data_IF_468480471209
#
_entry.id   IF_468480471209
#
_cell.length_a   1.000
_cell.length_b   1.000
_cell.length_c   1.000
_cell.angle_alpha   90.00
_cell.angle_beta   90.00
_cell.angle_gamma   90.00
#
_symmetry.space_group_name_H-M   'P 1'
#
loop_
_entity.id
_entity.type
_entity.pdbx_description
1 polymer ?
#
# COMPACT_ATOMS: atom_id res chain seq x y z
N UNK A 1 -8.04 19.20 -60.30
CA UNK A 1 -7.39 19.83 -58.78
C UNK A 1 -8.40 18.72 -57.66
N UNK A 2 -8.16 18.08 -56.97
CA UNK A 2 -8.26 16.84 -56.55
C UNK A 2 -8.16 17.89 -54.75
N UNK A 3 -8.87 18.21 -54.00
CA UNK A 3 -9.12 18.74 -52.91
C UNK A 3 -8.55 17.29 -51.87
N UNK A 4 -7.57 18.05 -50.72
CA UNK A 4 -7.39 17.41 -49.73
C UNK A 4 -8.14 16.82 -48.70
N UNK A 5 -8.86 15.77 -48.32
CA UNK A 5 -9.41 15.41 -47.73
C UNK A 5 -8.83 15.56 -46.09
N UNK A 6 -8.94 17.15 -45.43
CA UNK A 6 -8.66 16.77 -44.11
C UNK A 6 -9.24 16.51 -43.34
N UNK A 7 -8.59 15.11 -42.66
CA UNK A 7 -9.63 13.96 -41.85
C UNK A 7 -9.84 15.02 -40.57
N UNK A 8 -10.63 14.55 -40.21
CA UNK A 8 -11.29 15.22 -38.74
C UNK A 8 -10.06 14.64 -37.40
N UNK A 9 -9.54 15.00 -36.75
CA UNK A 9 -8.74 14.91 -36.09
C UNK A 9 -9.18 14.50 -34.09
N UNK A 10 -10.13 13.86 -34.50
CA UNK A 10 -10.86 13.08 -33.03
C UNK A 10 -10.45 12.08 -33.15
N UNK A 11 -9.42 12.01 -32.26
CA UNK A 11 -8.56 11.03 -31.51
C UNK A 11 -7.56 11.55 -30.36
N UNK A 12 -7.83 12.73 -30.02
CA UNK A 12 -7.14 12.38 -28.90
C UNK A 12 -7.92 13.10 -27.94
N UNK A 13 -9.55 12.62 -27.59
CA UNK A 13 -9.84 12.59 -26.12
C UNK A 13 -8.93 12.17 -25.26
N UNK A 14 -7.89 13.14 -24.59
CA UNK A 14 -7.24 12.92 -23.33
C UNK A 14 -8.63 12.60 -22.24
N UNK A 15 -9.47 11.99 -22.05
CA UNK A 15 -10.27 11.62 -20.89
C UNK A 15 -8.99 10.74 -20.28
N UNK A 16 -8.51 12.07 -19.84
CA UNK A 16 -7.42 11.40 -17.83
C UNK A 16 -8.68 10.54 -17.26
N UNK A 17 -8.54 9.55 -17.57
CA UNK A 17 -9.39 8.62 -16.79
C UNK A 17 -9.28 8.76 -15.33
N UNK A 18 -9.89 9.55 -14.81
CA UNK A 18 -9.99 10.09 -13.35
C UNK A 18 -10.36 9.10 -12.61
N UNK A 19 -9.55 8.21 -11.88
CA UNK A 19 -9.56 7.19 -11.39
C UNK A 19 -11.14 7.23 -10.30
N UNK A 20 -12.54 6.43 -10.77
CA UNK A 20 -13.64 6.81 -10.28
C UNK A 20 -13.26 6.13 -8.87
N UNK A 21 -13.79 7.11 -7.75
CA UNK A 21 -13.41 6.67 -6.49
C UNK A 21 -13.26 5.47 -5.73
N UNK A 22 -14.73 4.47 -6.59
CA UNK A 22 -15.08 3.37 -6.72
C UNK A 22 -13.81 2.51 -6.85
N UNK A 23 -12.84 2.49 -7.73
CA UNK A 23 -11.59 2.13 -8.23
C UNK A 23 -10.57 2.28 -7.17
N UNK A 24 -10.46 2.87 -6.91
CA UNK A 24 -9.84 2.92 -5.61
C UNK A 24 -10.20 1.67 -4.21
N UNK A 25 -11.45 2.24 -4.15
CA UNK A 25 -12.01 1.08 -3.45
C UNK A 25 -12.40 -0.32 -3.11
N UNK A 26 -12.11 -0.10 -5.03
CA UNK A 26 -11.41 -1.49 -5.29
C UNK A 26 -10.29 -2.39 -5.36
N UNK A 27 -9.47 -1.14 -5.57
CA UNK A 27 -7.76 -1.46 -4.84
C UNK A 27 -7.87 -2.17 -3.63
N UNK A 28 -7.94 -1.34 -2.51
CA UNK A 28 -8.13 -2.20 -1.38
C UNK A 28 -8.66 -3.71 -1.21
N UNK A 29 -9.83 -3.68 -1.53
CA UNK A 29 -10.27 -5.22 -1.79
C UNK A 29 -9.64 -5.94 -2.78
N UNK A 30 -9.39 -5.71 -4.00
CA UNK A 30 -8.01 -6.84 -4.13
C UNK A 30 -6.53 -7.36 -3.63
N UNK A 31 -6.08 -5.82 -2.92
CA UNK A 31 -5.07 -6.46 -1.87
C UNK A 31 -5.55 -7.20 -0.76
N UNK A 32 -6.72 -7.18 -0.05
CA UNK A 32 -6.97 -7.68 0.60
C UNK A 32 -7.14 -9.53 0.05
N UNK A 33 -7.72 -9.46 -0.83
CA UNK A 33 -7.75 -10.67 -1.33
C UNK A 33 -6.51 -11.39 -1.91
N UNK A 34 -5.54 -10.45 -2.62
CA UNK A 34 -3.85 -10.95 -2.61
C UNK A 34 -3.56 -11.17 -1.34
N UNK A 35 -3.63 -10.52 -0.35
CA UNK A 35 -3.09 -11.03 0.94
C UNK A 35 -3.49 -12.27 1.64
N UNK A 36 -4.90 -12.54 1.23
CA UNK A 36 -6.01 -13.57 1.80
C UNK A 36 -5.47 -14.82 0.62
N UNK A 37 -5.11 -14.45 -0.22
CA UNK A 37 -4.97 -15.64 -1.29
C UNK A 37 -3.10 -15.89 -0.41
N UNK A 38 -2.38 -15.43 -0.31
CA UNK A 38 -0.81 -15.74 0.30
C UNK A 38 -0.84 -16.19 1.16
N UNK A 39 -2.09 -15.27 2.55
CA UNK A 39 -2.16 -16.18 3.74
C UNK A 39 -2.52 -18.01 3.99
N UNK A 40 -3.44 -18.31 2.99
CA UNK A 40 -3.96 -19.91 2.45
C UNK A 40 -3.26 -20.39 2.20
N UNK A 41 -2.29 -20.00 0.94
CA UNK A 41 -1.71 -20.61 0.40
C UNK A 41 -0.42 -21.89 0.91
N UNK A 42 -0.40 -23.21 0.80
CA UNK A 42 0.28 -23.75 1.60
C UNK A 42 1.79 -23.71 1.20
N UNK A 43 2.21 -23.14 0.48
CA UNK A 43 3.66 -23.24 -0.43
C UNK A 43 4.12 -22.09 0.76
N UNK A 44 3.42 -21.06 0.81
CA UNK A 44 4.23 -20.01 2.05
C UNK A 44 4.10 -20.73 3.89
N UNK A 45 5.32 -20.65 4.49
CA UNK A 45 5.62 -21.17 5.46
C UNK A 45 5.15 -20.43 6.46
N UNK A 46 4.85 -21.39 7.57
CA UNK A 46 4.07 -20.26 8.56
C UNK A 46 5.08 -19.32 9.44
N UNK A 47 6.57 -19.63 9.37
CA UNK A 47 6.73 -18.43 9.87
C UNK A 47 6.71 -17.05 9.02
N UNK A 48 6.62 -17.39 7.97
CA UNK A 48 6.62 -15.72 6.80
C UNK A 48 5.37 -15.66 7.16
N UNK A 49 4.33 -15.99 7.53
CA UNK A 49 3.09 -15.41 7.53
C UNK A 49 3.13 -15.18 9.16
N UNK A 50 3.60 -15.80 9.63
CA UNK A 50 3.79 -14.91 11.33
C UNK A 50 4.82 -13.80 11.21
N UNK A 51 5.71 -13.86 10.67
CA UNK A 51 6.03 -12.67 10.49
C UNK A 51 5.67 -11.28 9.69
N UNK A 52 4.51 -11.77 8.69
CA UNK A 52 3.70 -10.91 7.87
C UNK A 52 2.45 -10.02 9.65
N UNK A 53 1.79 -11.23 9.66
CA UNK A 53 0.52 -10.84 10.94
C UNK A 53 1.21 -9.68 12.09
N UNK A 54 2.36 -10.53 12.11
CA UNK A 54 3.02 -10.06 13.53
C UNK A 54 3.84 -8.43 13.51
N UNK A 55 4.33 -8.36 11.92
CA UNK A 55 4.84 -6.84 11.67
C UNK A 55 3.66 -5.91 11.72
N UNK A 56 2.86 -6.36 10.62
CA UNK A 56 1.40 -5.63 10.81
C UNK A 56 0.67 -5.35 12.00
N UNK A 57 0.22 -6.03 12.81
CA UNK A 57 0.40 -6.03 14.39
C UNK A 57 1.08 -5.25 15.38
N UNK A 58 2.13 -5.20 14.89
CA UNK A 58 2.45 -4.44 15.83
C UNK A 58 2.60 -2.80 15.56
N UNK A 59 2.76 -2.65 14.32
CA UNK A 59 2.57 -1.40 13.49
C UNK A 59 1.29 -0.70 13.63
N UNK A 60 0.01 -1.37 13.76
CA UNK A 60 -1.08 -1.60 14.62
C UNK A 60 -1.52 -1.06 15.71
N UNK A 61 -0.63 -1.64 17.01
CA UNK A 61 -0.31 -1.45 18.19
C UNK A 61 0.27 -0.06 18.17
N UNK A 62 1.55 0.65 17.69
CA UNK A 62 2.01 1.55 17.09
C UNK A 62 1.18 2.50 17.18
N UNK A 63 0.46 2.77 16.51
CA UNK A 63 -0.16 3.61 15.56
C UNK A 63 -2.09 3.80 16.81
N UNK A 64 -2.09 3.04 17.19
CA UNK A 64 -2.97 2.84 18.31
C UNK A 64 -2.92 3.16 19.40
N UNK A 65 -1.69 3.04 19.92
CA UNK A 65 -1.38 2.92 21.22
C UNK A 65 0.15 3.86 21.18
N UNK A 66 0.11 5.36 20.67
CA UNK A 66 1.64 5.53 21.01
C UNK A 66 2.32 5.75 22.58
N UNK A 67 1.30 5.69 22.91
CA UNK A 67 1.95 6.17 24.96
C UNK A 67 2.56 4.52 25.19
N UNK A 68 2.23 3.76 25.01
CA UNK A 68 2.54 2.48 25.17
C UNK A 68 4.30 2.28 24.66
N UNK A 69 4.54 3.19 23.81
CA UNK A 69 5.76 3.39 24.12
C UNK A 69 6.81 4.45 23.84
N UNK A 70 5.63 4.99 24.78
CA UNK A 70 6.69 6.52 25.15
C UNK A 70 7.62 7.01 26.02
N UNK A 71 7.94 5.69 26.76
CA UNK A 71 9.01 5.96 27.98
C UNK A 71 10.12 4.85 27.31
N UNK A 72 10.32 4.18 26.09
CA UNK A 72 11.78 3.13 26.00
C UNK A 72 11.71 3.71 24.35
N UNK A 73 11.17 4.42 24.00
CA UNK A 73 11.34 4.54 22.47
C UNK A 73 11.89 6.12 21.84
N UNK A 74 10.82 7.11 22.61
CA UNK A 74 11.44 8.08 22.60
C UNK A 74 12.53 9.04 23.11
N UNK A 75 13.20 8.04 23.49
CA UNK A 75 14.55 8.75 24.36
C UNK A 75 15.59 8.45 23.74
N UNK A 76 15.58 7.52 22.33
CA UNK A 76 16.13 7.63 21.33
C UNK A 76 16.59 8.06 20.15
N UNK A 77 14.67 8.33 19.44
CA UNK A 77 14.75 8.34 18.42
C UNK A 77 14.12 10.29 18.07
N UNK A 78 13.70 10.67 19.34
CA UNK A 78 13.34 12.08 19.36
C UNK A 78 14.50 13.24 18.67
N UNK A 79 15.85 13.32 18.91
CA UNK A 79 16.71 14.01 18.50
C UNK A 79 16.48 14.32 16.82
N UNK A 80 16.28 13.32 16.21
CA UNK A 80 16.11 13.27 15.00
C UNK A 80 15.11 13.80 13.82
N UNK A 81 13.97 13.30 14.43
CA UNK A 81 12.66 13.71 14.27
C UNK A 81 11.80 15.09 14.38
N UNK A 82 12.56 15.22 15.62
CA UNK A 82 11.89 16.86 16.18
C UNK A 82 12.33 18.29 15.50
N UNK A 83 13.05 18.34 14.42
CA UNK A 83 13.73 19.31 13.61
C UNK A 83 12.72 19.20 12.07
N UNK A 84 12.16 18.05 12.02
CA UNK A 84 11.74 18.09 10.38
C UNK A 84 9.88 18.21 10.44
N UNK A 85 9.81 17.83 11.78
CA UNK A 85 8.17 17.75 11.95
C UNK A 85 7.51 18.91 12.61
N UNK A 86 7.68 19.99 11.95
CA UNK A 86 6.77 21.29 12.40
C UNK A 86 5.77 21.39 11.92
N UNK A 87 4.97 20.33 11.09
CA UNK A 87 3.43 20.13 10.49
C UNK A 87 2.98 18.64 11.83
N UNK A 88 1.59 19.14 12.25
CA UNK A 88 0.97 18.28 12.80
C UNK A 88 0.74 17.29 11.90
N UNK A 89 1.12 16.42 11.97
CA UNK A 89 1.11 14.67 11.79
C UNK A 89 -0.37 14.54 12.70
N UNK A 90 -1.00 14.72 11.20
CA UNK A 90 -2.69 14.29 11.84
C UNK A 90 -2.79 12.64 11.70
N UNK A 91 -3.72 12.14 12.21
CA UNK A 91 -4.30 10.75 11.65
C UNK A 91 -3.70 10.62 10.20
N UNK A 92 -4.47 11.25 9.07
CA UNK A 92 -4.38 10.90 8.20
C UNK A 92 -2.76 10.72 7.68
N UNK A 93 -1.73 11.19 7.66
CA UNK A 93 -0.47 10.76 7.53
C UNK A 93 0.13 9.53 8.09
N UNK A 94 -0.22 9.68 8.93
CA UNK A 94 -0.02 8.10 9.94
C UNK A 94 -0.37 6.87 9.00
N UNK A 95 -1.30 6.57 8.95
CA UNK A 95 -2.43 5.69 8.11
C UNK A 95 -1.72 5.80 6.75
N UNK A 96 -1.04 6.42 5.94
CA UNK A 96 -0.48 6.47 4.78
C UNK A 96 0.99 5.77 4.70
N UNK A 97 1.85 6.49 5.94
CA UNK A 97 2.98 5.86 6.60
C UNK A 97 2.70 4.39 6.62
N UNK A 98 1.59 3.78 7.25
CA UNK A 98 1.58 2.68 8.14
C UNK A 98 0.91 2.04 6.37
N UNK A 99 0.02 2.61 5.85
CA UNK A 99 0.13 1.45 4.25
C UNK A 99 0.94 1.48 3.52
N UNK A 100 2.10 2.29 3.14
CA UNK A 100 3.28 2.29 2.54
C UNK A 100 4.44 1.13 2.97
N UNK A 101 4.40 1.18 4.52
CA UNK A 101 4.98 0.29 5.23
C UNK A 101 4.58 -0.97 5.25
N UNK A 102 3.50 -1.58 5.26
CA UNK A 102 2.59 -2.71 5.06
C UNK A 102 2.59 -3.23 3.62
N UNK A 103 2.40 -2.42 2.70
CA UNK A 103 2.89 -3.23 1.04
C UNK A 103 3.98 -3.48 1.19
N UNK A 104 5.11 -2.87 1.64
CA UNK A 104 6.31 -3.13 1.99
C UNK A 104 6.69 -4.41 2.66
N UNK A 105 5.92 -5.08 3.37
CA UNK A 105 5.90 -6.19 4.59
C UNK A 105 5.51 -7.38 3.22
N UNK A 106 4.55 -6.97 1.90
CA UNK A 106 4.74 -8.00 1.29
C UNK A 106 6.09 -8.73 1.04
N UNK A 107 6.74 -7.65 1.14
CA UNK A 107 8.26 -8.75 0.26
C UNK A 107 8.67 -10.06 1.30
N UNK A 108 8.06 -10.27 2.44
CA UNK A 108 7.79 -11.57 3.63
C UNK A 108 7.56 -12.59 2.63
N UNK A 109 6.56 -12.34 1.99
CA UNK A 109 6.21 -13.83 1.32
C UNK A 109 7.13 -14.12 -0.32
N UNK A 110 7.34 -14.63 -0.66
CA UNK A 110 8.07 -15.20 -2.25
C UNK A 110 7.37 -15.08 -3.11
N UNK A 111 8.23 -13.89 -3.90
CA UNK A 111 7.89 -13.02 -4.85
C UNK A 111 7.22 -13.77 -6.26
N UNK A 112 7.49 -14.82 -6.31
CA UNK A 112 7.00 -15.83 -7.18
C UNK A 112 5.60 -15.74 -7.14
N UNK A 113 5.27 -16.40 -5.67
CA UNK A 113 3.80 -16.62 -5.45
C UNK A 113 3.17 -15.15 -5.11
N UNK A 114 3.93 -13.73 -4.79
CA UNK A 114 3.29 -12.37 -4.84
C UNK A 114 2.93 -12.21 -6.29
N UNK A 115 3.65 -12.40 -7.36
CA UNK A 115 3.34 -12.19 -8.69
C UNK A 115 2.59 -13.35 -9.52
N UNK A 116 2.33 -14.11 -9.10
CA UNK A 116 1.39 -15.32 -9.26
C UNK A 116 -0.22 -14.82 -8.97
N UNK A 117 -0.05 -14.12 -7.69
CA UNK A 117 -1.63 -13.67 -6.85
C UNK A 117 -1.90 -12.67 -7.23
N UNK A 118 -1.19 -11.89 -7.64
CA UNK A 118 -1.23 -10.63 -8.74
C UNK A 118 -1.46 -10.65 -9.98
N UNK A 119 -0.79 -11.27 -10.89
CA UNK A 119 -1.27 -11.42 -12.26
C UNK A 119 -2.97 -12.25 -12.54
N UNK A 120 -3.44 -12.96 -11.36
CA UNK A 120 -4.47 -13.76 -11.16
C UNK A 120 -5.82 -13.02 -10.86
N UNK A 121 -5.67 -11.51 -10.19
CA UNK A 121 -6.54 -10.81 -9.14
C UNK A 121 -6.41 -9.15 -10.12
N UNK A 122 -5.03 -8.92 -10.69
CA UNK A 122 -5.39 -7.63 -11.15
C UNK A 122 -4.74 -8.18 -12.91
N UNK A 123 -4.46 -9.34 -13.38
CA UNK A 123 -4.36 -8.84 -14.94
C UNK A 123 -5.85 -8.97 -15.49
#
# INVERSE_FOLDING_TARGET
>A
MIQPQTRPQAYYEGEKLRPRRRDIFLHAGKTFKLIGGLMTDRRVPLWRKLLFVGSVGGLLLLLFFPDLFSEAVLSTVLPIVGTIAGVPIDAGFDWMVFALVAVNLLKFFPAELVAEYYRNIFG
#
